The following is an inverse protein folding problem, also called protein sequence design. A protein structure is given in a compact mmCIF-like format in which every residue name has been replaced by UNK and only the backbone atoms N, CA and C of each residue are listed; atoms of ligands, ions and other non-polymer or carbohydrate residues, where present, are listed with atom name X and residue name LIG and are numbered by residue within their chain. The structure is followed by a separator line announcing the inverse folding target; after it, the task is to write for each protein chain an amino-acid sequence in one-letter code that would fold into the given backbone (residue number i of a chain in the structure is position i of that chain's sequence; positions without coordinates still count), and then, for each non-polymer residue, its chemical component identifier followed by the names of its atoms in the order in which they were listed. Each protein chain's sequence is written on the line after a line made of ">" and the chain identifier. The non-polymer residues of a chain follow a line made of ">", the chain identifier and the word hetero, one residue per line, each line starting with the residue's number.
data_IF_216897574913
#
_entry.id   IF_216897574913
#
_cell.length_a   1.000
_cell.length_b   1.000
_cell.length_c   1.000
_cell.angle_alpha   90.00
_cell.angle_beta   90.00
_cell.angle_gamma   90.00
#
_symmetry.space_group_name_H-M   'P 1'
#
loop_
_entity.id
_entity.type
_entity.pdbx_description
1 polymer ?
#
# COMPACT_ATOMS: atom_id res chain seq x y z
N UNK A 1 -8.11 0.04 -10.40
CA UNK A 1 -7.70 -1.73 -10.97
C UNK A 1 -7.98 -2.61 -9.63
N UNK A 2 -7.61 -3.59 -9.86
CA UNK A 2 -7.72 -4.42 -8.70
C UNK A 2 -6.44 -5.02 -9.06
N UNK A 3 -5.40 -5.53 -8.02
CA UNK A 3 -4.17 -5.50 -7.40
C UNK A 3 -3.77 -6.87 -8.38
N UNK A 4 -4.92 -8.18 -8.42
CA UNK A 4 -4.56 -9.31 -9.11
C UNK A 4 -4.39 -9.07 -10.43
N UNK A 5 -5.37 -8.03 -11.27
CA UNK A 5 -5.09 -7.62 -12.44
C UNK A 5 -3.21 -6.46 -12.80
N UNK A 6 -2.83 -5.80 -11.70
CA UNK A 6 -1.80 -4.95 -11.86
C UNK A 6 -1.11 -6.21 -11.65
N UNK A 7 -1.07 -7.00 -11.30
CA UNK A 7 0.45 -8.49 -10.94
C UNK A 7 0.00 -8.83 -12.64
N UNK A 8 -1.09 -9.19 -12.80
CA UNK A 8 -1.42 -10.47 -14.09
C UNK A 8 -0.70 -9.38 -15.32
N UNK A 9 -0.54 -7.84 -15.16
CA UNK A 9 -0.12 -7.07 -16.67
C UNK A 9 0.86 -6.49 -16.29
N UNK A 10 1.58 -6.80 -15.51
CA UNK A 10 2.93 -6.11 -14.60
C UNK A 10 4.20 -5.46 -15.59
N UNK A 11 4.39 -6.51 -16.92
CA UNK A 11 5.04 -5.84 -17.97
C UNK A 11 4.43 -5.31 -18.65
N UNK A 12 3.08 -4.71 -18.75
CA UNK A 12 2.69 -3.58 -19.66
C UNK A 12 2.42 -2.08 -18.92
N UNK A 13 2.28 -2.50 -17.25
CA UNK A 13 2.12 -1.44 -16.10
C UNK A 13 3.29 -0.74 -15.61
N UNK A 14 4.25 -1.46 -15.62
CA UNK A 14 5.58 -0.47 -15.04
C UNK A 14 5.70 0.48 -15.46
N UNK A 15 6.09 1.66 -14.79
CA UNK A 15 6.33 2.86 -15.07
C UNK A 15 4.82 3.88 -15.04
N UNK A 16 3.78 3.13 -15.39
CA UNK A 16 2.56 4.38 -15.36
C UNK A 16 2.27 4.56 -13.89
N UNK A 17 1.51 5.85 -13.94
CA UNK A 17 0.50 6.32 -12.79
C UNK A 17 -0.36 5.07 -12.99
N UNK A 18 -0.77 4.85 -11.82
CA UNK A 18 -1.97 4.20 -11.04
C UNK A 18 -2.84 4.15 -10.16
N UNK A 19 -3.82 4.30 -10.02
CA UNK A 19 -4.95 4.15 -9.14
C UNK A 19 -6.08 3.04 -8.42
N UNK A 20 -5.57 2.46 -7.25
CA UNK A 20 -6.54 1.23 -6.82
C UNK A 20 -6.64 1.33 -5.63
N UNK A 21 -7.86 0.61 -5.02
CA UNK A 21 -8.01 0.07 -3.94
C UNK A 21 -7.46 -1.37 -3.35
N UNK A 22 -7.00 -1.44 -1.66
CA UNK A 22 -7.35 -2.49 -1.44
C UNK A 22 -6.63 -2.56 0.34
N UNK A 23 -6.31 -3.41 0.82
CA UNK A 23 -6.00 -3.61 2.28
C UNK A 23 -4.47 -3.31 2.51
N UNK A 24 -4.11 -2.12 3.18
CA UNK A 24 -3.07 -1.78 3.74
C UNK A 24 -2.24 -2.35 4.59
N UNK A 25 -1.27 -2.56 4.68
CA UNK A 25 -0.93 -3.05 5.73
C UNK A 25 0.06 -2.87 5.97
N UNK A 26 0.59 -2.42 7.09
CA UNK A 26 2.15 -1.80 7.77
C UNK A 26 2.37 -3.01 8.93
N UNK A 27 3.52 -3.87 8.59
CA UNK A 27 4.48 -4.99 9.00
C UNK A 27 5.73 -4.04 9.59
N UNK A 28 5.87 -3.85 10.71
CA UNK A 28 6.87 -2.69 11.24
C UNK A 28 7.04 -1.57 10.83
N UNK A 29 8.10 -1.57 9.87
CA UNK A 29 8.25 -0.30 9.13
C UNK A 29 8.12 -0.80 7.45
N UNK A 30 7.53 -1.66 7.00
CA UNK A 30 6.92 -2.17 5.48
C UNK A 30 5.62 -1.70 5.00
N UNK A 31 5.33 -0.96 4.74
CA UNK A 31 3.52 -0.71 4.01
C UNK A 31 3.58 -1.05 2.60
N UNK A 32 2.64 -2.11 2.18
CA UNK A 32 2.24 -2.85 1.18
C UNK A 32 0.72 -2.74 1.26
N UNK A 33 0.04 -3.24 -0.29
CA UNK A 33 -1.25 -3.59 -0.41
C UNK A 33 -1.54 -4.81 -1.11
N UNK A 34 -2.45 -5.73 -0.44
CA UNK A 34 -2.85 -6.92 -1.06
C UNK A 34 -4.17 -6.81 -0.71
N UNK A 35 -4.79 -7.41 -1.42
CA UNK A 35 -6.31 -7.82 -2.93
C UNK A 35 -7.31 -7.53 -1.56
N UNK A 36 -7.02 -8.66 -0.70
CA UNK A 36 -8.03 -9.08 0.47
C UNK A 36 -7.38 -9.38 2.25
N UNK A 37 -8.18 -9.05 3.22
CA UNK A 37 -7.47 -9.57 4.25
C UNK A 37 -6.97 -10.89 4.55
N UNK A 38 -7.52 -12.07 3.90
CA UNK A 38 -6.68 -13.54 3.50
C UNK A 38 -5.18 -13.46 2.93
N UNK A 39 -4.96 -12.13 2.01
CA UNK A 39 -4.14 -12.42 1.49
C UNK A 39 -2.68 -12.06 2.07
N UNK A 40 -3.09 -11.00 3.52
CA UNK A 40 -2.19 -10.12 4.02
C UNK A 40 -0.40 -10.74 4.37
N UNK A 41 -0.72 -12.10 4.25
CA UNK A 41 0.73 -12.44 4.54
C UNK A 41 1.09 -12.82 3.74
N UNK A 42 0.73 -13.07 2.18
CA UNK A 42 1.01 -13.36 1.10
C UNK A 42 1.55 -12.22 0.07
N UNK A 43 3.39 -11.58 0.66
CA UNK A 43 4.09 -10.72 -0.44
C UNK A 43 3.72 -11.17 -1.30
N UNK A 44 4.15 -12.21 -2.17
CA UNK A 44 4.36 -12.15 -3.62
C UNK A 44 3.09 -11.86 -4.44
N UNK A 45 2.27 -11.69 -3.80
CA UNK A 45 0.91 -11.56 -4.48
C UNK A 45 0.51 -9.53 -3.88
N UNK A 46 1.70 -8.93 -3.07
CA UNK A 46 1.49 -8.02 -3.03
C UNK A 46 1.80 -6.64 -3.56
N UNK A 47 1.54 -5.37 -3.53
CA UNK A 47 2.19 -4.16 -3.83
C UNK A 47 3.26 -3.09 -2.68
N UNK A 48 4.03 -3.39 -2.82
CA UNK A 48 5.07 -2.32 -1.49
C UNK A 48 5.17 -1.14 -1.60
N UNK A 49 4.57 -0.34 -1.17
CA UNK A 49 4.99 1.09 -0.96
C UNK A 49 6.43 1.41 -0.23
N UNK A 50 7.03 1.86 -1.50
CA UNK A 50 8.40 2.71 -2.01
C UNK A 50 8.37 3.95 -1.95
N UNK A 51 7.96 4.47 -0.18
CA UNK A 51 7.99 5.53 0.31
C UNK A 51 8.85 6.18 1.86
N UNK A 52 9.87 6.79 1.69
CA UNK A 52 10.61 7.02 2.57
C UNK A 52 9.66 8.22 4.06
N UNK A 53 9.80 7.59 4.80
CA UNK A 53 8.93 8.69 5.90
C UNK A 53 7.35 7.99 6.11
N UNK A 54 7.08 6.92 5.72
CA UNK A 54 5.63 6.48 5.45
C UNK A 54 4.87 6.17 6.57
N UNK A 55 5.87 5.39 7.49
CA UNK A 55 5.84 5.43 8.77
C UNK A 55 5.26 6.12 9.86
N UNK A 56 6.20 7.63 9.81
CA UNK A 56 5.77 8.34 10.54
C UNK A 56 4.84 9.28 10.00
N UNK A 57 4.49 9.49 8.61
CA UNK A 57 3.07 10.04 8.53
C UNK A 57 2.24 9.37 8.46
N UNK A 58 2.09 7.91 8.43
CA UNK A 58 1.19 7.27 9.01
C UNK A 58 0.81 7.15 10.54
N UNK A 59 1.54 7.38 11.62
CA UNK A 59 1.61 7.58 12.59
C UNK A 59 0.96 8.73 13.28
N UNK A 60 1.34 9.58 12.58
CA UNK A 60 0.82 11.36 12.33
C UNK A 60 -0.55 11.64 12.03
N UNK A 61 -0.99 10.57 10.96
CA UNK A 61 -2.12 10.87 10.25
C UNK A 61 -3.58 9.55 11.08
N UNK A 62 -3.13 9.07 11.38
CA UNK A 62 -3.72 7.79 11.29
C UNK A 62 -3.62 7.14 12.89
N UNK A 63 -4.56 7.06 14.05
CA UNK A 63 -4.26 5.64 14.97
C UNK A 63 -3.56 4.34 14.53
N UNK A 64 -2.67 3.93 15.39
CA UNK A 64 -2.28 2.90 15.09
C UNK A 64 -2.59 2.29 15.68
N UNK A 65 -2.83 0.52 15.54
CA UNK A 65 -3.11 -0.27 16.07
C UNK A 65 -1.76 -0.92 17.05
N UNK A 66 -2.00 -1.22 18.49
CA UNK A 66 -1.15 -1.72 19.30
C UNK A 66 -0.78 -3.01 19.54
N UNK A 67 0.12 -3.03 19.67
CA UNK A 67 0.41 -4.72 20.32
C UNK A 67 0.40 -5.88 19.47
N UNK A 68 0.80 -5.39 18.13
CA UNK A 68 1.16 -6.64 17.25
C UNK A 68 2.43 -6.33 16.74
N UNK A 69 3.02 -6.72 15.47
CA UNK A 69 4.09 -6.65 14.36
C UNK A 69 3.04 -5.61 13.32
N UNK A 70 1.60 -5.97 13.18
CA UNK A 70 1.05 -5.33 12.11
C UNK A 70 0.42 -3.67 13.11
N UNK A 71 0.77 -2.64 12.52
CA UNK A 71 0.42 -1.35 13.17
C UNK A 71 -0.89 -0.88 12.02
N UNK A 72 -1.04 -1.05 10.89
CA UNK A 72 -2.67 -0.93 9.91
C UNK A 72 -2.57 -2.43 9.19
N UNK A 73 -4.26 -2.77 9.25
CA UNK A 73 -4.56 -3.70 8.67
C UNK A 73 -5.67 -3.21 8.39
N UNK A 74 -5.94 -1.83 6.98
CA UNK A 74 -7.00 -1.46 6.84
C UNK A 74 -7.49 -0.74 5.68
N UNK A 75 -8.85 -1.20 4.89
CA UNK A 75 -8.84 -0.66 3.54
C UNK A 75 -8.50 0.54 3.27
N UNK A 76 -7.98 0.73 2.05
CA UNK A 76 -7.35 2.03 1.52
C UNK A 76 -7.16 2.12 0.39
N UNK A 77 -7.50 3.44 -0.29
CA UNK A 77 -6.74 3.94 -1.70
C UNK A 77 -5.81 4.62 -1.94
N UNK A 78 -4.65 4.21 -2.94
CA UNK A 78 -3.75 5.10 -3.23
C UNK A 78 -2.94 5.01 -5.00
N UNK A 79 -2.70 6.18 -4.88
CA UNK A 79 -2.31 6.47 -6.25
C UNK A 79 -0.69 6.69 -5.98
N UNK A 80 -0.05 6.54 -7.00
CA UNK A 80 1.69 6.57 -7.52
C UNK A 80 2.13 5.59 -9.10
N UNK A 81 3.17 5.86 -9.07
CA UNK A 81 3.70 4.99 -10.24
C UNK A 81 4.38 3.47 -9.84
N UNK A 82 3.78 3.33 -10.98
CA UNK A 82 4.40 1.11 -10.66
C UNK A 82 5.55 0.91 -11.15
N UNK A 83 6.71 0.63 -10.31
CA UNK A 83 7.81 0.54 -10.13
C UNK A 83 8.47 -1.37 -10.23
N UNK A 84 9.03 -2.17 -10.52
CA UNK A 84 10.14 -3.41 -10.08
C UNK A 84 10.37 -3.41 -9.00
N UNK A 85 9.80 -3.75 -8.31
CA UNK A 85 10.43 -4.24 -6.74
C UNK A 85 12.20 -4.17 -6.50
N UNK A 86 12.72 -3.33 -5.55
CA UNK A 86 13.81 -4.12 -5.01
C UNK A 86 13.88 -5.09 -3.99
N UNK A 87 12.87 -5.58 -3.79
CA UNK A 87 12.86 -6.26 -2.64
C UNK A 87 11.96 -7.75 -2.95
N UNK A 88 13.16 -8.38 -2.71
CA UNK A 88 12.53 -9.79 -3.09
C UNK A 88 11.51 -10.97 -2.90
N UNK A 89 10.75 -10.11 -2.09
CA UNK A 89 9.68 -10.62 -1.16
C UNK A 89 8.33 -10.03 -2.13
N UNK A 90 8.10 -9.11 -2.68
CA UNK A 90 7.25 -8.16 -3.23
C UNK A 90 7.92 -8.20 -4.89
N UNK A 91 7.09 -8.44 -5.94
CA UNK A 91 7.18 -8.69 -7.10
C UNK A 91 7.17 -7.25 -7.52
N UNK A 92 6.45 -5.95 -7.30
CA UNK A 92 6.28 -4.68 -7.54
C UNK A 92 5.90 -3.80 -6.29
N UNK A 93 6.91 -2.68 -6.58
CA UNK A 93 6.13 -1.54 -5.38
C UNK A 93 5.69 -0.36 -6.37
N UNK A 94 5.26 0.58 -5.30
CA UNK A 94 4.86 1.86 -5.87
C UNK A 94 5.69 3.07 -5.08
N UNK A 95 6.31 3.81 -6.04
CA UNK A 95 6.87 4.85 -5.83
C UNK A 95 6.22 6.46 -5.55
N UNK A 96 6.47 7.86 -5.98
CA UNK A 96 6.18 8.67 -6.59
C UNK A 96 4.46 8.87 -6.20
N UNK A 97 4.45 8.67 -4.79
CA UNK A 97 2.91 8.43 -4.26
C UNK A 97 2.14 10.08 -4.40
N UNK A 98 1.03 9.80 -5.01
CA UNK A 98 0.50 11.31 -4.93
C UNK A 98 -0.70 11.32 -4.17
N UNK A 99 -1.19 10.23 -3.99
CA UNK A 99 -2.75 9.92 -3.08
C UNK A 99 -2.41 8.57 -2.29
N UNK A 100 -2.62 8.54 -0.43
CA UNK A 100 -2.87 7.50 -0.20
C UNK A 100 -3.62 8.27 1.28
N UNK A 101 -5.28 7.48 1.21
CA UNK A 101 -5.90 7.26 1.99
C UNK A 101 -6.42 5.66 2.59
N UNK A 102 -6.17 6.15 4.03
CA UNK A 102 -6.87 5.02 4.70
C UNK A 102 -7.97 4.86 5.51
N UNK A 103 -9.20 3.69 5.39
CA UNK A 103 -10.46 4.08 5.87
C UNK A 103 -10.36 3.00 7.27
N UNK A 104 -10.24 3.52 8.75
CA UNK A 104 -10.41 3.00 9.77
C UNK A 104 -11.75 3.10 10.55
N UNK A 105 -12.41 2.03 10.65
CA UNK A 105 -14.03 1.94 11.19
C UNK A 105 -14.64 2.53 10.38
N UNK A 106 -14.73 2.79 9.36
CA UNK A 106 -15.59 3.78 8.38
C UNK A 106 -15.33 5.11 8.68
N UNK A 107 -14.05 5.85 9.13
CA UNK A 107 -13.31 6.72 8.99
C UNK A 107 -12.41 7.18 8.07
N UNK A 108 -12.42 8.27 7.09
CA UNK A 108 -11.59 8.38 6.22
C UNK A 108 -10.00 8.76 6.80
N UNK A 109 -9.27 8.55 6.55
CA UNK A 109 -7.58 9.52 6.99
C UNK A 109 -6.84 9.44 5.55
N UNK A 110 -6.84 10.78 5.08
CA UNK A 110 -5.68 11.30 4.12
C UNK A 110 -3.96 11.38 4.80
N UNK A 111 -3.51 10.46 4.73
CA UNK A 111 -2.18 10.04 4.80
C UNK A 111 -1.46 11.33 3.91
N UNK A 112 -1.66 11.06 2.67
CA UNK A 112 -0.97 11.59 1.55
C UNK A 112 -2.00 12.44 0.75
N UNK A 113 -2.39 13.90 0.83
CA UNK A 113 -3.64 14.32 0.23
C UNK A 113 -3.39 14.69 -1.14
N UNK A 114 -4.31 14.77 -2.10
CA UNK A 114 -4.21 14.78 -3.85
C UNK A 114 -3.81 16.32 -3.97
N UNK A 115 -2.87 16.35 -4.76
CA UNK A 115 -1.79 17.87 -4.54
C UNK A 115 -2.85 18.68 -6.41
#
# INVERSE_FOLDING_TARGET
>A
MMISEILADKDVVIGTEITFQGIFVLERDTGYFVQSKENFRNKSCAIMVDFLGLKELLFLAVPPYGGSVYSYFNDAVIAGTLIQSGNIDFPLALNNIVELTLYVSEEEFRVIPST
#
